data_IF_214104218813
#
_entry.id   IF_214104218813
#
_cell.length_a   1.000
_cell.length_b   1.000
_cell.length_c   1.000
_cell.angle_alpha   90.00
_cell.angle_beta   90.00
_cell.angle_gamma   90.00
#
_symmetry.space_group_name_H-M   'P 1'
#
loop_
_entity.id
_entity.type
_entity.pdbx_description
1 polymer ?
#
# COMPACT_ATOMS: atom_id res chain seq x y z
N UNK A 1 22.16 21.14 -3.41
CA UNK A 1 22.11 19.71 -2.73
C UNK A 1 22.48 19.97 -1.22
N UNK A 2 21.71 18.89 -0.71
CA UNK A 2 21.38 18.82 1.02
C UNK A 2 22.49 18.01 1.52
N UNK A 3 22.70 18.93 2.36
CA UNK A 3 24.22 17.67 3.38
C UNK A 3 23.97 17.03 4.37
N UNK A 4 24.73 16.09 3.57
CA UNK A 4 24.53 14.53 4.17
C UNK A 4 24.61 14.73 5.77
N UNK A 5 24.61 14.14 6.69
CA UNK A 5 25.39 13.32 7.69
C UNK A 5 25.23 11.77 7.81
N UNK A 6 26.10 10.77 7.53
CA UNK A 6 26.63 9.41 7.67
C UNK A 6 26.26 9.09 9.41
N UNK A 7 25.40 8.62 9.44
CA UNK A 7 25.98 7.54 10.98
C UNK A 7 25.94 6.01 10.74
N UNK A 8 27.10 5.16 11.45
CA UNK A 8 27.18 4.24 11.16
C UNK A 8 27.73 4.28 12.54
N UNK A 9 26.90 3.19 13.28
CA UNK A 9 27.22 2.69 14.47
C UNK A 9 28.66 2.28 14.99
N UNK A 10 29.23 1.44 14.09
CA UNK A 10 30.35 0.67 14.02
C UNK A 10 31.82 1.69 13.49
N UNK A 11 31.39 2.74 12.64
CA UNK A 11 32.35 3.14 12.52
C UNK A 11 33.15 2.57 11.03
N UNK A 12 34.48 3.19 10.35
CA UNK A 12 34.81 2.65 9.48
C UNK A 12 36.19 2.30 9.79
N UNK A 13 36.60 1.24 9.58
CA UNK A 13 38.48 1.15 9.71
C UNK A 13 38.99 1.58 8.95
N UNK A 14 38.90 2.32 7.80
CA UNK A 14 39.70 2.11 6.49
C UNK A 14 39.14 4.09 6.14
N UNK A 15 39.94 5.05 5.62
CA UNK A 15 39.79 6.31 5.54
C UNK A 15 38.47 6.06 4.46
N UNK A 16 37.87 7.12 4.16
CA UNK A 16 37.22 7.47 3.28
C UNK A 16 37.12 9.01 2.43
N UNK A 17 36.74 9.32 1.39
CA UNK A 17 36.67 10.77 1.20
C UNK A 17 36.10 11.81 1.84
N UNK A 18 37.37 13.17 2.20
CA UNK A 18 36.95 14.40 3.40
C UNK A 18 35.15 14.53 3.16
N UNK A 19 35.03 14.47 2.13
CA UNK A 19 33.47 15.19 1.37
C UNK A 19 32.71 14.50 2.10
N UNK A 20 32.72 13.33 2.43
CA UNK A 20 31.76 12.61 3.26
C UNK A 20 32.02 12.31 5.12
N UNK A 21 31.29 13.34 5.60
CA UNK A 21 31.06 12.92 6.81
C UNK A 21 30.42 11.58 7.42
N UNK A 22 31.03 11.44 7.81
CA UNK A 22 30.80 9.93 8.73
C UNK A 22 30.91 9.80 10.20
N UNK A 23 29.77 9.58 11.04
CA UNK A 23 30.12 10.09 12.70
C UNK A 23 29.69 8.59 13.49
N UNK A 24 30.01 8.09 14.35
CA UNK A 24 29.60 6.77 15.32
C UNK A 24 28.78 7.53 16.46
N UNK A 25 28.62 9.19 16.00
CA UNK A 25 27.71 9.83 17.44
C UNK A 25 26.49 10.58 17.04
N UNK A 26 25.57 10.21 17.77
CA UNK A 26 23.86 10.60 16.82
C UNK A 26 24.14 12.23 17.36
N UNK A 27 24.74 12.72 18.43
CA UNK A 27 24.63 13.91 18.73
C UNK A 27 25.14 15.16 18.27
N UNK A 28 26.38 14.46 17.31
CA UNK A 28 26.86 15.41 16.26
C UNK A 28 26.08 15.60 14.85
N UNK A 29 24.65 14.97 14.70
CA UNK A 29 23.73 15.52 13.84
C UNK A 29 22.69 16.13 14.06
N UNK A 30 22.63 16.51 15.26
CA UNK A 30 21.34 17.34 15.92
C UNK A 30 20.90 18.66 15.19
N UNK A 31 21.92 18.96 14.89
CA UNK A 31 21.88 20.88 14.29
C UNK A 31 22.65 20.45 12.48
N UNK A 32 22.32 19.58 12.02
CA UNK A 32 22.45 19.33 10.84
C UNK A 32 21.07 18.80 10.25
N UNK A 33 20.53 18.76 8.88
CA UNK A 33 19.48 18.95 8.37
C UNK A 33 18.82 17.32 7.87
N UNK A 34 20.05 16.24 7.57
CA UNK A 34 19.68 14.73 6.98
C UNK A 34 20.62 13.81 7.62
N UNK A 35 20.14 12.48 7.64
CA UNK A 35 21.09 11.57 8.32
C UNK A 35 20.36 10.55 7.35
N UNK A 36 21.26 10.27 7.20
CA UNK A 36 21.37 8.68 6.19
C UNK A 36 21.91 7.85 7.39
N UNK A 37 21.32 6.89 7.84
CA UNK A 37 22.03 5.21 8.71
C UNK A 37 22.13 4.61 8.25
N UNK A 38 23.21 4.00 8.72
CA UNK A 38 23.39 2.30 8.49
C UNK A 38 22.66 1.16 9.28
N UNK A 39 21.57 1.84 10.59
CA UNK A 39 20.53 1.38 11.19
C UNK A 39 18.96 1.28 11.45
N UNK A 40 18.47 0.96 11.65
CA UNK A 40 17.24 1.27 11.69
C UNK A 40 16.93 1.70 13.49
N UNK A 41 17.90 1.56 13.98
CA UNK A 41 17.78 1.77 15.61
C UNK A 41 17.72 3.08 15.81
N UNK A 42 18.17 4.25 15.03
CA UNK A 42 18.34 5.74 14.74
C UNK A 42 17.33 5.78 13.86
N UNK A 43 16.45 6.98 14.38
CA UNK A 43 15.73 7.81 13.54
C UNK A 43 16.61 8.60 12.41
N UNK A 44 15.84 8.28 10.99
CA UNK A 44 17.17 8.97 10.06
C UNK A 44 16.11 9.03 8.89
N UNK A 45 16.08 9.90 8.12
CA UNK A 45 15.71 10.27 6.67
C UNK A 45 15.49 9.38 5.99
N UNK A 46 16.78 8.14 5.61
CA UNK A 46 16.92 7.29 4.84
C UNK A 46 17.68 5.90 5.85
N UNK A 47 17.84 4.65 5.53
CA UNK A 47 18.58 3.90 5.93
C UNK A 47 19.10 2.79 4.58
N UNK A 48 20.51 2.88 5.17
CA UNK A 48 21.41 2.42 4.02
C UNK A 48 22.48 0.94 4.48
N UNK A 49 21.50 0.36 4.67
CA UNK A 49 21.68 -1.29 5.76
C UNK A 49 22.93 -1.53 4.02
N UNK A 50 22.85 -1.44 3.03
CA UNK A 50 23.72 -1.94 1.42
C UNK A 50 24.79 -1.57 1.97
N UNK A 51 25.19 -0.64 2.58
CA UNK A 51 27.03 -0.28 2.79
C UNK A 51 27.39 -1.37 4.19
N UNK A 52 26.95 -1.28 5.14
CA UNK A 52 27.52 -2.59 5.95
C UNK A 52 27.68 -3.58 5.51
N UNK A 53 26.33 -4.38 4.88
CA UNK A 53 26.42 -5.38 3.45
C UNK A 53 27.77 -5.09 2.88
N UNK A 54 28.12 -4.90 2.38
CA UNK A 54 29.21 -4.61 1.72
C UNK A 54 30.06 -4.25 2.18
N UNK A 55 30.56 -3.69 3.56
CA UNK A 55 31.52 -3.53 3.92
C UNK A 55 32.26 -4.98 4.77
N UNK A 56 31.04 -5.36 5.42
CA UNK A 56 31.07 -6.64 5.70
C UNK A 56 31.21 -8.07 5.06
N UNK A 57 31.19 -7.96 4.14
CA UNK A 57 30.83 -9.31 2.70
C UNK A 57 31.73 -9.05 1.59
N UNK A 58 32.51 -8.20 1.10
CA UNK A 58 33.34 -7.63 0.27
C UNK A 58 35.00 -7.72 0.74
N UNK A 59 35.28 -8.96 -0.50
CA UNK A 59 36.60 -9.69 -0.61
C UNK A 59 37.75 -8.55 -1.61
N UNK A 60 37.06 -7.30 -1.96
CA UNK A 60 37.78 -5.98 -2.42
C UNK A 60 39.25 -6.08 -1.54
N UNK A 61 40.28 -5.46 -2.40
CA UNK A 61 41.36 -4.85 -1.83
C UNK A 61 40.74 -3.55 -1.47
N UNK A 62 41.90 -2.92 -0.27
CA UNK A 62 41.30 -1.60 0.20
C UNK A 62 41.27 -0.58 -0.69
N UNK A 63 41.56 -0.17 -1.96
CA UNK A 63 41.50 1.04 -2.64
C UNK A 63 40.12 0.79 -3.23
N UNK A 64 39.18 -0.54 -3.68
CA UNK A 64 38.02 -0.47 -4.34
C UNK A 64 36.83 -0.46 -3.33
N UNK A 65 37.10 -0.76 -1.88
CA UNK A 65 36.05 -0.88 -1.29
C UNK A 65 36.69 0.59 -0.54
N UNK A 66 37.27 1.52 -0.58
CA UNK A 66 37.47 2.48 -0.26
C UNK A 66 36.10 3.52 -1.55
N UNK A 67 36.44 2.72 -2.74
CA UNK A 67 36.11 3.65 -3.67
C UNK A 67 34.40 3.55 -4.06
N UNK A 68 34.41 2.05 -3.92
CA UNK A 68 32.52 1.57 -3.36
C UNK A 68 32.00 1.91 -2.35
N UNK A 69 32.63 2.27 -1.22
CA UNK A 69 31.72 2.55 0.27
C UNK A 69 31.10 3.88 -0.34
N UNK A 70 32.40 5.06 -0.92
CA UNK A 70 32.22 6.46 -1.14
C UNK A 70 31.02 6.22 -1.93
N UNK A 71 30.77 5.76 -3.29
CA UNK A 71 30.09 5.73 -3.85
C UNK A 71 28.81 5.22 -3.32
N UNK A 72 28.52 4.01 -2.30
CA UNK A 72 27.27 3.92 -1.82
C UNK A 72 26.36 5.02 -1.42
N UNK A 73 27.83 5.66 -0.54
CA UNK A 73 27.25 6.92 0.51
C UNK A 73 26.13 7.88 -0.53
N UNK A 74 27.13 8.37 -1.98
CA UNK A 74 26.59 9.31 -2.45
C UNK A 74 25.42 8.46 -3.49
N UNK A 75 25.28 7.15 -3.73
CA UNK A 75 23.99 6.85 -4.17
C UNK A 75 23.05 7.02 -3.00
N UNK A 76 23.03 6.71 -1.63
CA UNK A 76 22.02 7.11 -0.50
C UNK A 76 21.58 8.39 -0.94
N UNK A 77 22.39 9.12 -0.40
CA UNK A 77 22.15 10.77 -1.10
C UNK A 77 21.14 11.14 -2.16
N UNK A 78 21.80 10.40 -3.60
CA UNK A 78 20.50 10.44 -4.69
C UNK A 78 19.50 10.26 -4.39
N UNK A 79 19.30 9.10 -3.86
CA UNK A 79 17.97 8.16 -3.41
C UNK A 79 17.14 8.93 -2.86
N UNK A 80 17.52 9.81 -2.07
CA UNK A 80 16.37 11.04 -1.30
C UNK A 80 16.44 12.12 -2.67
N UNK A 81 17.39 12.74 -2.66
CA UNK A 81 17.06 13.76 -3.73
C UNK A 81 15.70 13.47 -4.92
N UNK A 82 15.52 11.98 -5.49
CA UNK A 82 14.74 11.83 -6.41
C UNK A 82 13.86 10.94 -5.67
N UNK A 83 13.42 11.06 -4.31
CA UNK A 83 12.23 10.70 -3.46
C UNK A 83 11.48 11.40 -3.78
N UNK A 84 10.10 10.48 -4.06
CA UNK A 84 8.89 11.37 -3.91
C UNK A 84 7.67 11.31 -3.16
N UNK A 85 6.78 12.00 -2.34
CA UNK A 85 5.82 11.68 -1.47
C UNK A 85 4.71 10.54 -2.35
N UNK A 86 5.21 9.59 -1.82
CA UNK A 86 3.84 8.75 -2.23
C UNK A 86 2.40 8.52 -1.36
N UNK A 87 2.42 9.23 -0.54
CA UNK A 87 1.09 9.34 0.12
C UNK A 87 -0.16 10.06 -0.10
N UNK A 88 -1.51 9.67 -0.19
CA UNK A 88 -2.52 10.02 -0.50
C UNK A 88 -3.01 9.66 0.05
N UNK A 89 -4.45 10.89 -0.12
CA UNK A 89 -5.89 10.17 0.85
C UNK A 89 -7.01 10.47 0.06
N UNK A 90 -8.12 9.58 0.35
CA UNK A 90 -9.13 9.25 -0.17
C UNK A 90 -10.25 9.59 0.34
N UNK A 91 -11.43 10.62 0.25
CA UNK A 91 -12.42 10.94 0.80
C UNK A 91 -13.47 9.47 0.84
N UNK A 92 -13.63 9.63 2.01
CA UNK A 92 -14.65 8.57 2.52
C UNK A 92 -16.12 9.10 3.34
N UNK A 93 -17.21 9.11 2.78
CA UNK A 93 -18.00 9.13 3.17
C UNK A 93 -18.69 8.46 4.54
N UNK A 94 -19.65 9.08 4.67
CA UNK A 94 -20.40 7.91 6.00
C UNK A 94 -21.51 6.72 5.75
N UNK A 95 -21.15 6.60 3.99
CA UNK A 95 -22.28 5.73 3.66
C UNK A 95 -21.98 3.91 4.01
N UNK A 96 -22.41 3.65 5.02
CA UNK A 96 -22.32 2.14 4.88
C UNK A 96 -23.23 1.22 4.82
N UNK A 97 -22.45 0.43 4.02
CA UNK A 97 -23.26 -0.95 3.73
C UNK A 97 -22.78 -2.03 4.73
N UNK A 98 -24.39 -2.73 5.51
CA UNK A 98 -24.27 -3.92 6.50
C UNK A 98 -25.25 -4.87 5.75
N UNK A 99 -24.40 -6.42 5.54
CA UNK A 99 -24.55 -7.49 4.41
C UNK A 99 -24.80 -8.21 5.71
N UNK A 100 -26.14 -8.75 6.42
CA UNK A 100 -25.88 -9.72 7.10
C UNK A 100 -27.04 -10.93 6.62
N UNK A 101 -26.87 -12.36 7.40
CA UNK A 101 -27.69 -13.48 6.74
C UNK A 101 -28.89 -13.69 7.62
N UNK A 102 -29.11 -13.09 8.82
CA UNK A 102 -29.83 -13.28 10.03
C UNK A 102 -30.25 -11.67 10.73
N UNK A 103 -31.66 -12.41 11.32
CA UNK A 103 -31.99 -10.97 12.13
C UNK A 103 -30.96 -10.30 13.25
N UNK A 104 -30.28 -11.74 13.73
CA UNK A 104 -30.00 -11.29 15.16
C UNK A 104 -27.99 -10.54 14.75
N UNK A 105 -27.85 -10.94 13.50
CA UNK A 105 -26.47 -10.12 13.08
C UNK A 105 -26.81 -8.77 13.20
N UNK A 106 -27.95 -8.28 12.37
CA UNK A 106 -28.17 -6.72 12.12
C UNK A 106 -28.88 -6.06 13.29
N UNK A 107 -29.44 -6.84 14.30
CA UNK A 107 -29.34 -6.24 15.77
C UNK A 107 -28.36 -6.08 16.45
N UNK A 108 -27.41 -7.03 16.57
CA UNK A 108 -25.90 -7.00 17.58
C UNK A 108 -24.94 -5.71 16.78
N UNK A 109 -25.19 -5.62 15.62
CA UNK A 109 -24.31 -4.23 14.91
C UNK A 109 -25.17 -3.25 15.28
N UNK A 110 -26.36 -3.31 15.12
CA UNK A 110 -26.96 -1.43 15.41
C UNK A 110 -27.14 -1.33 16.48
N UNK A 111 -27.03 -2.32 17.80
CA UNK A 111 -26.88 -2.03 19.36
C UNK A 111 -25.77 -1.43 19.53
N UNK A 112 -24.71 -1.49 18.80
CA UNK A 112 -23.31 -0.87 18.98
C UNK A 112 -22.90 0.21 18.34
N UNK A 113 -23.63 0.74 17.13
CA UNK A 113 -23.75 2.49 16.41
C UNK A 113 -24.50 3.24 17.17
N UNK A 114 -24.03 4.22 16.86
CA UNK A 114 -25.10 5.39 17.05
C UNK A 114 -25.30 6.14 15.20
N UNK A 115 -26.99 6.07 16.01
CA UNK A 115 -27.72 6.25 14.44
C UNK A 115 -27.18 7.56 13.73
N UNK A 116 -26.60 8.73 14.45
CA UNK A 116 -25.90 9.56 13.67
C UNK A 116 -24.69 9.50 13.33
N UNK A 117 -23.67 8.12 13.31
CA UNK A 117 -22.78 8.11 12.90
C UNK A 117 -22.26 8.07 11.17
N UNK A 118 -23.00 7.11 10.83
CA UNK A 118 -23.79 6.12 9.35
C UNK A 118 -25.16 6.91 8.85
N UNK A 119 -25.19 6.65 7.29
CA UNK A 119 -25.99 6.75 6.77
C UNK A 119 -26.04 5.23 5.85
N UNK A 120 -26.89 3.96 7.38
CA UNK A 120 -26.65 2.73 7.10
C UNK A 120 -27.80 2.58 5.45
N UNK A 121 -27.04 1.53 5.15
CA UNK A 121 -28.31 0.30 4.27
C UNK A 121 -27.86 -0.71 4.98
N UNK A 122 -28.78 -1.42 4.82
CA UNK A 122 -28.86 -3.23 4.59
C UNK A 122 -29.52 -4.20 4.15
N UNK A 123 -28.88 -5.00 3.46
CA UNK A 123 -28.98 -5.88 2.74
C UNK A 123 -28.77 -7.55 3.12
N UNK A 124 -29.45 -8.05 2.40
CA UNK A 124 -29.31 -9.59 2.78
C UNK A 124 -28.26 -10.12 1.61
N UNK A 125 -27.01 -11.49 2.25
CA UNK A 125 -25.91 -11.23 1.23
C UNK A 125 -26.81 -12.23 -0.44
N UNK A 126 -27.54 -12.94 0.10
CA UNK A 126 -28.44 -13.58 -1.48
C UNK A 126 -28.38 -13.05 -2.67
N UNK A 127 -28.74 -11.35 -2.29
CA UNK A 127 -28.79 -10.54 -3.38
C UNK A 127 -27.86 -10.11 -4.23
N UNK A 128 -26.54 -10.55 -3.42
CA UNK A 128 -25.11 -9.87 -3.92
C UNK A 128 -24.77 -10.90 -5.17
N UNK A 129 -24.50 -9.91 -6.26
CA UNK A 129 -23.92 -10.45 -7.21
C UNK A 129 -22.38 -10.12 -7.30
N UNK A 130 -21.60 -9.25 -7.26
CA UNK A 130 -20.45 -8.82 -7.34
C UNK A 130 -20.12 -7.57 -5.93
N UNK A 131 -18.97 -7.45 -5.97
CA UNK A 131 -18.75 -6.39 -5.20
C UNK A 131 -17.07 -6.08 -6.21
N UNK A 132 -17.17 -4.67 -6.19
CA UNK A 132 -15.84 -3.77 -7.35
C UNK A 132 -15.17 -2.25 -6.31
N UNK A 133 -14.62 -2.26 -6.58
CA UNK A 133 -13.99 -0.35 -6.47
C UNK A 133 -12.80 -0.89 -4.94
N UNK A 134 -13.31 0.17 -4.30
CA UNK A 134 -12.12 0.14 -2.80
C UNK A 134 -12.75 0.97 -1.85
N UNK A 135 -12.08 1.38 -0.79
CA UNK A 135 -13.32 2.35 0.27
C UNK A 135 -13.03 3.74 -0.28
N UNK A 136 -14.22 4.30 0.02
CA UNK A 136 -14.90 5.37 -0.27
C UNK A 136 -15.42 5.77 -1.80
N UNK A 137 -15.21 4.02 -2.34
CA UNK A 137 -16.05 4.16 -3.63
C UNK A 137 -15.88 2.40 -4.13
N UNK A 138 -16.79 1.98 -3.16
CA UNK A 138 -17.26 0.32 -3.14
C UNK A 138 -18.51 0.59 -4.43
N UNK A 139 -18.38 -0.47 -5.19
CA UNK A 139 -19.91 -0.49 -5.78
C UNK A 139 -20.39 -2.04 -6.04
N UNK A 140 -21.40 -2.30 -5.28
CA UNK A 140 -22.02 -3.68 -4.23
C UNK A 140 -23.04 -3.84 -5.87
N UNK A 141 -22.84 -4.94 -6.88
CA UNK A 141 -24.04 -5.31 -7.58
C UNK A 141 -24.82 -6.18 -7.16
N UNK A 142 -26.47 -5.82 -7.19
CA UNK A 142 -27.13 -6.72 -6.09
C UNK A 142 -28.31 -7.23 -7.66
N UNK A 143 -28.70 -8.11 -7.41
CA UNK A 143 -30.39 -8.68 -7.93
C UNK A 143 -31.49 -8.23 -7.53
N UNK A 144 -32.48 -7.86 -7.71
CA UNK A 144 -33.54 -7.67 -7.55
C UNK A 144 -34.36 -8.09 -8.67
N UNK A 145 -35.03 -8.78 -8.55
CA UNK A 145 -36.61 -9.08 -9.23
C UNK A 145 -36.23 -9.34 -10.83
N UNK A 146 -34.97 -9.88 -11.27
CA UNK A 146 -34.12 -10.38 -12.49
C UNK A 146 -33.79 -8.84 -12.93
N UNK A 147 -33.91 -8.13 -11.93
CA UNK A 147 -33.08 -6.29 -12.48
C UNK A 147 -31.68 -6.06 -11.75
N UNK A 148 -30.45 -5.91 -12.05
CA UNK A 148 -28.88 -5.57 -11.92
C UNK A 148 -29.53 -4.47 -11.00
N UNK A 149 -28.98 -4.09 -9.90
CA UNK A 149 -29.13 -2.84 -9.68
C UNK A 149 -27.57 -2.24 -8.97
N UNK A 150 -26.74 -1.86 -9.09
CA UNK A 150 -25.65 -1.07 -8.63
C UNK A 150 -25.54 0.14 -7.27
N UNK A 151 -25.53 -0.32 -6.20
CA UNK A 151 -25.53 0.69 -4.87
C UNK A 151 -23.62 1.01 -4.74
N UNK A 152 -24.10 2.00 -4.48
CA UNK A 152 -22.35 2.91 -4.30
C UNK A 152 -22.39 3.16 -3.12
N UNK A 153 -21.71 2.58 -2.68
CA UNK A 153 -20.98 2.95 -1.25
C UNK A 153 -19.72 3.52 -0.32
N UNK A 154 -19.22 3.58 0.92
CA UNK A 154 -18.04 3.88 0.99
C UNK A 154 -17.27 3.11 1.81
N UNK A 155 -17.97 2.30 2.25
CA UNK A 155 -17.42 1.22 3.65
C UNK A 155 -18.42 0.20 3.65
N UNK A 156 -17.80 -1.46 3.92
CA UNK A 156 -19.02 -2.60 3.74
C UNK A 156 -18.85 -3.16 5.19
N UNK A 157 -19.56 -3.51 6.13
CA UNK A 157 -19.48 -4.64 6.99
C UNK A 157 -20.69 -5.85 6.39
N UNK A 158 -19.74 -6.92 6.48
CA UNK A 158 -20.30 -8.20 5.62
C UNK A 158 -20.12 -9.65 7.37
N UNK A 159 -20.90 -9.72 7.40
CA UNK A 159 -20.74 -11.25 8.74
C UNK A 159 -20.63 -12.49 8.11
N UNK A 160 -19.78 -13.04 7.98
CA UNK A 160 -19.01 -14.02 6.93
C UNK A 160 -18.99 -14.17 6.02
N UNK A 161 -18.61 -12.92 5.78
CA UNK A 161 -17.73 -12.55 4.11
C UNK A 161 -17.22 -13.49 3.21
N UNK A 162 -17.83 -13.40 2.31
CA UNK A 162 -17.24 -14.42 1.01
C UNK A 162 -16.18 -13.41 0.56
N UNK A 163 -15.34 -14.53 0.12
CA UNK A 163 -14.30 -14.27 -0.19
C UNK A 163 -14.01 -13.06 -1.74
N UNK A 164 -15.22 -12.73 -2.31
CA UNK A 164 -15.86 -11.57 -3.28
C UNK A 164 -15.92 -10.50 -2.46
N UNK A 165 -16.13 -10.45 -1.22
CA UNK A 165 -15.63 -9.23 -0.61
C UNK A 165 -14.50 -9.14 0.21
N UNK A 166 -14.03 -9.86 0.86
CA UNK A 166 -12.61 -9.88 1.82
C UNK A 166 -11.60 -9.20 1.15
N UNK A 167 -11.66 -9.11 -0.49
CA UNK A 167 -10.27 -8.54 -1.21
C UNK A 167 -10.01 -7.02 -0.98
N UNK A 168 -11.50 -6.39 -1.02
CA UNK A 168 -11.83 -5.01 -1.23
C UNK A 168 -11.63 -4.26 0.02
N UNK A 169 -10.24 -3.07 -0.34
CA UNK A 169 -10.46 -2.26 1.00
C UNK A 169 -11.61 -1.39 1.01
N UNK A 170 -11.92 -1.62 2.88
CA UNK A 170 -13.18 -0.96 2.67
C UNK A 170 -14.22 -2.09 3.21
N UNK A 171 -14.30 -3.17 3.32
CA UNK A 171 -15.20 -4.19 3.66
C UNK A 171 -14.32 -5.16 4.75
N UNK A 172 -14.79 -5.12 5.85
CA UNK A 172 -14.91 -6.17 6.94
C UNK A 172 -15.63 -6.79 7.47
N UNK A 173 -15.58 -7.45 7.96
CA UNK A 173 -16.13 -9.10 8.58
C UNK A 173 -15.96 -9.11 10.06
N UNK A 174 -16.92 -9.01 11.03
CA UNK A 174 -17.06 -8.30 12.69
C UNK A 174 -17.04 -9.95 12.87
N UNK A 175 -17.11 -11.55 12.11
CA UNK A 175 -16.56 -13.13 12.60
C UNK A 175 -15.28 -12.95 12.60
N UNK A 176 -14.49 -12.31 11.92
CA UNK A 176 -12.88 -12.30 11.70
C UNK A 176 -12.18 -11.21 12.76
N UNK A 177 -12.64 -10.43 12.88
CA UNK A 177 -12.40 -9.20 14.08
C UNK A 177 -12.96 -9.02 15.45
N UNK A 178 -12.69 -8.42 15.93
CA UNK A 178 -14.23 -7.87 17.25
C UNK A 178 -14.33 -6.99 16.54
N UNK A 179 -16.16 -6.80 16.55
CA UNK A 179 -17.14 -5.87 16.09
C UNK A 179 -16.65 -4.93 16.71
N UNK A 180 -16.34 -4.41 17.98
CA UNK A 180 -16.08 -3.00 18.57
C UNK A 180 -14.61 -2.03 17.52
N UNK A 181 -13.51 -2.91 17.72
CA UNK A 181 -12.56 -3.00 16.18
C UNK A 181 -13.13 -2.78 15.24
N UNK A 182 -13.90 -3.47 14.64
CA UNK A 182 -14.27 -2.74 12.86
C UNK A 182 -15.06 -1.54 13.08
N UNK A 183 -15.70 -1.21 14.27
CA UNK A 183 -17.04 0.17 14.36
C UNK A 183 -15.98 1.49 14.58
N UNK A 184 -15.01 0.87 15.65
CA UNK A 184 -13.65 1.85 15.50
C UNK A 184 -13.24 2.38 14.45
N UNK A 185 -12.68 1.16 13.65
CA UNK A 185 -11.81 1.53 11.89
C UNK A 185 -12.54 2.22 11.02
N UNK A 186 -14.10 1.95 11.46
CA UNK A 186 -15.21 2.49 10.43
C UNK A 186 -15.22 3.95 10.71
N UNK A 187 -15.63 4.33 12.15
CA UNK A 187 -15.24 5.67 12.71
C UNK A 187 -13.99 6.48 12.00
N UNK A 188 -12.39 6.19 12.26
CA UNK A 188 -11.81 6.65 12.01
C UNK A 188 -11.51 6.94 10.30
N UNK A 189 -12.52 6.11 9.62
CA UNK A 189 -11.85 6.10 8.20
C UNK A 189 -13.07 7.33 7.41
N UNK A 190 -13.66 7.57 8.50
CA UNK A 190 -14.86 9.04 7.34
C UNK A 190 -13.81 9.69 7.44
N UNK A 191 -14.29 10.72 6.39
CA UNK A 191 -13.60 12.03 6.07
C UNK A 191 -12.37 11.34 5.24
N UNK A 192 -11.05 10.58 5.38
CA UNK A 192 -10.62 10.34 4.76
C UNK A 192 -9.13 9.28 5.39
N UNK A 193 -9.52 8.27 4.44
CA UNK A 193 -8.27 7.52 4.60
C UNK A 193 -7.03 7.44 3.81
N UNK A 194 -5.93 6.90 4.64
CA UNK A 194 -4.30 7.56 4.11
C UNK A 194 -4.01 6.16 3.46
N UNK A 195 -3.41 6.57 2.06
CA UNK A 195 -2.99 4.92 1.34
C UNK A 195 -1.40 5.61 0.77
N UNK A 196 -0.84 4.82 0.04
CA UNK A 196 0.66 4.83 -0.59
C UNK A 196 0.32 4.61 -1.88
N UNK A 197 1.38 5.27 -2.84
CA UNK A 197 0.85 4.91 -4.06
C UNK A 197 2.11 4.15 -4.41
N UNK A 198 2.29 2.89 -4.69
CA UNK A 198 3.76 2.04 -4.84
C UNK A 198 3.98 2.08 -6.48
N UNK A 199 2.89 1.88 -7.26
CA UNK A 199 3.47 1.58 -8.89
C UNK A 199 3.10 2.84 -9.79
N UNK A 200 4.01 2.91 -10.66
CA UNK A 200 2.75 2.68 -11.81
C UNK A 200 2.58 2.25 -13.22
N UNK A 201 1.33 2.83 -13.73
CA UNK A 201 0.92 1.82 -14.51
C UNK A 201 0.99 2.99 -16.23
N UNK A 202 2.09 2.14 -17.28
CA UNK A 202 1.90 2.89 -18.80
C UNK A 202 1.45 2.19 -19.36
N UNK A 203 0.01 2.55 -19.94
CA UNK A 203 -0.60 1.25 -20.78
C UNK A 203 0.10 1.41 -22.16
N UNK A 204 0.78 2.40 -22.44
CA UNK A 204 1.34 2.05 -23.93
C UNK A 204 2.47 1.63 -24.27
N UNK A 205 3.30 0.90 -22.95
CA UNK A 205 4.23 -0.70 -23.19
C UNK A 205 3.89 -1.47 -22.95
N UNK A 206 2.16 -1.51 -22.15
CA UNK A 206 1.66 -2.55 -21.82
C UNK A 206 1.60 -3.46 -22.86
N UNK A 207 2.04 -4.81 -22.50
CA UNK A 207 1.81 -5.95 -23.64
C UNK A 207 0.36 -6.72 -23.90
N UNK A 208 -0.77 -6.26 -22.99
CA UNK A 208 -1.66 -6.46 -22.61
C UNK A 208 -2.71 -5.10 -22.94
N UNK A 209 -2.45 -4.50 -22.84
CA UNK A 209 -3.40 -3.07 -23.08
C UNK A 209 -3.73 -3.07 -24.52
N UNK A 210 -5.08 -2.91 -24.78
CA UNK A 210 -5.13 -2.64 -25.90
C UNK A 210 -5.13 -3.12 -27.42
N UNK A 211 -4.50 -4.73 -27.08
CA UNK A 211 -3.92 -5.84 -27.74
C UNK A 211 -5.28 -6.46 -28.42
N UNK A 212 -4.87 -7.15 -29.46
CA UNK A 212 -5.88 -7.88 -29.60
C UNK A 212 -5.96 -9.01 -30.00
N UNK A 213 -4.84 -9.69 -28.98
CA UNK A 213 -4.68 -11.05 -28.86
C UNK A 213 -4.43 -11.10 -26.94
N UNK A 214 -4.59 -11.72 -26.45
CA UNK A 214 -4.57 -11.84 -25.17
C UNK A 214 -2.90 -12.86 -25.01
N UNK A 215 -1.82 -11.37 -24.59
CA UNK A 215 -0.81 -12.37 -25.12
C UNK A 215 0.05 -12.38 -23.63
N UNK A 216 -0.10 -11.01 -22.47
CA UNK A 216 0.09 -10.95 -20.94
C UNK A 216 -0.98 -10.95 -20.39
N UNK A 217 -1.24 -11.11 -19.00
CA UNK A 217 -1.94 -10.66 -17.77
C UNK A 217 -1.19 -10.94 -16.50
N UNK A 218 -0.12 -11.25 -16.71
CA UNK A 218 1.24 -12.06 -15.31
C UNK A 218 0.80 -11.35 -14.19
N UNK A 219 0.64 -9.61 -14.30
CA UNK A 219 0.71 -8.50 -13.58
C UNK A 219 -0.67 -9.43 -12.74
N UNK A 220 -2.03 -9.08 -13.42
CA UNK A 220 -2.71 -9.83 -12.47
C UNK A 220 -2.56 -11.10 -11.92
N UNK A 221 -2.22 -12.15 -12.33
CA UNK A 221 -2.41 -13.26 -11.80
C UNK A 221 -1.68 -13.49 -10.80
N UNK A 222 -0.73 -12.88 -10.69
CA UNK A 222 0.50 -12.95 -9.36
C UNK A 222 0.12 -11.90 -8.60
N UNK A 223 -0.91 -10.83 -8.60
CA UNK A 223 -1.53 -9.91 -7.53
C UNK A 223 -2.25 -10.55 -6.57
N UNK A 224 -1.94 -10.17 -5.37
CA UNK A 224 -2.47 -10.95 -3.77
C UNK A 224 -3.61 -10.28 -3.09
N UNK A 225 -4.15 -9.54 -4.12
CA UNK A 225 -5.53 -8.39 -3.81
C UNK A 225 -5.93 -8.38 -4.82
N UNK A 226 -6.99 -6.80 -5.07
CA UNK A 226 -7.81 -6.91 -6.37
C UNK A 226 -7.08 -5.63 -6.81
N UNK A 227 -5.79 -4.97 -6.56
CA UNK A 227 -5.20 -4.10 -6.78
C UNK A 227 -4.95 -4.03 -8.67
N UNK A 228 -5.32 -5.07 -9.22
CA UNK A 228 -5.15 -5.04 -10.69
C UNK A 228 -6.21 -6.13 -11.06
N UNK A 229 -6.92 -5.52 -12.11
CA UNK A 229 -8.20 -6.18 -12.88
C UNK A 229 -8.04 -6.10 -14.29
N UNK A 230 -8.59 -7.12 -15.36
CA UNK A 230 -8.62 -6.85 -16.48
C UNK A 230 -10.01 -7.15 -16.71
N UNK A 231 -9.74 -6.29 -17.81
CA UNK A 231 -11.22 -6.52 -19.10
C UNK A 231 -10.77 -6.80 -19.92
N UNK A 232 -11.57 -8.61 -20.27
CA UNK A 232 -11.14 -8.93 -21.69
C UNK A 232 -11.98 -8.75 -22.84
N UNK A 233 -13.02 -7.70 -22.96
CA UNK A 233 -13.38 -7.33 -23.72
C UNK A 233 -12.82 -6.41 -24.73
N UNK A 234 -12.55 -5.08 -23.99
CA UNK A 234 -11.77 -3.96 -23.73
C UNK A 234 -10.18 -4.62 -23.98
N UNK A 235 -10.03 -5.29 -23.47
CA UNK A 235 -8.29 -5.90 -23.25
C UNK A 235 -7.60 -4.54 -22.47
N UNK A 236 -8.43 -4.41 -21.18
CA UNK A 236 -7.94 -3.11 -20.49
C UNK A 236 -7.20 -3.55 -19.03
N UNK A 237 -6.30 -2.80 -18.61
CA UNK A 237 -6.13 -3.29 -17.05
C UNK A 237 -5.96 -1.76 -15.94
N UNK A 238 -6.80 -2.33 -15.26
CA UNK A 238 -6.98 -1.29 -14.51
C UNK A 238 -6.16 -1.39 -12.88
N UNK A 239 -5.72 -0.54 -12.27
CA UNK A 239 -5.06 -0.43 -11.43
C UNK A 239 -5.35 0.24 -10.06
N UNK A 240 -6.11 -0.08 -8.84
CA UNK A 240 -6.22 0.23 -7.29
C UNK A 240 -4.95 0.24 -6.69
N UNK A 241 -4.66 1.92 -6.69
CA UNK A 241 -3.50 1.88 -5.53
C UNK A 241 -3.62 1.35 -4.02
N UNK A 242 -4.89 1.87 -3.90
CA UNK A 242 -5.52 1.78 -2.28
C UNK A 242 -5.57 0.28 -1.96
N UNK A 243 -6.16 -0.54 -2.76
CA UNK A 243 -6.16 -1.99 -2.34
C UNK A 243 -4.24 -2.75 -3.13
N UNK A 244 -3.47 -1.63 -3.52
CA UNK A 244 -2.08 -2.38 -3.31
C UNK A 244 -1.39 -2.16 -2.16
N UNK A 245 -1.10 -3.54 -2.13
CA UNK A 245 0.49 -3.79 -0.96
C UNK A 245 1.42 -3.17 -1.00
N UNK A 246 1.93 -3.28 -2.32
CA UNK A 246 3.77 -2.88 -2.41
C UNK A 246 4.20 -3.97 -2.32
N UNK A 247 3.65 -5.03 -2.78
CA UNK A 247 4.47 -6.27 -2.45
C UNK A 247 5.64 -6.65 -4.26
N UNK A 248 6.00 -6.05 -4.72
CA UNK A 248 6.49 -5.90 -6.30
C UNK A 248 6.52 -7.48 -7.29
N UNK A 249 5.09 -7.98 -7.31
CA UNK A 249 4.94 -9.26 -7.57
C UNK A 249 4.50 -8.93 -8.69
N UNK A 250 3.85 -7.62 -8.97
CA UNK A 250 3.56 -7.35 -10.83
C UNK A 250 4.78 -6.55 -11.56
N UNK A 251 5.66 -6.17 -11.00
CA UNK A 251 7.32 -5.45 -11.46
C UNK A 251 8.24 -6.72 -12.12
N UNK A 252 7.71 -7.71 -10.73
CA UNK A 252 8.99 -8.86 -11.26
C UNK A 252 8.34 -9.85 -12.15
N UNK A 253 7.19 -9.76 -12.83
CA UNK A 253 6.98 -10.43 -13.71
C UNK A 253 6.62 -9.93 -15.08
N UNK A 254 6.62 -8.45 -14.70
CA UNK A 254 6.18 -8.05 -16.22
C UNK A 254 7.13 -7.79 -16.93
N UNK A 255 7.10 -7.82 -18.40
CA UNK A 255 8.24 -8.35 -19.45
C UNK A 255 8.41 -7.09 -20.09
N UNK A 256 7.96 -5.85 -19.48
CA UNK A 256 8.05 -4.36 -20.67
C UNK A 256 8.30 -3.64 -19.84
#
# INVERSE_FOLDING_TARGET
MQEFIYYNAKGLDFPISEEIFVTTNIEDSKNKNFIISNTKEVSSELTAHEIDFYIKNSQDNLSNKIKNVSKLYEIAATKYDFAQDISYSQEVSNQLLLITNTQEEYEEFISKIEAKDFELFSINENIIKNISGHIGNLQVTVIDEEEEIVLNVSQIVWFDAKQIGLNQSGTFDPNKSCIDEVIQTLKDNVNSYSYKKYTTYDQNICQYHGRREEICSKCEEVCPTVAITKDDKTKTLTFSQIDCHGCGGCISVCPS
#
